data_IF_664092281614
#
_entry.id   IF_664092281614
#
_cell.length_a   1.000
_cell.length_b   1.000
_cell.length_c   1.000
_cell.angle_alpha   90.00
_cell.angle_beta   90.00
_cell.angle_gamma   90.00
#
_symmetry.space_group_name_H-M   'P 1'
#
loop_
_entity.id
_entity.type
_entity.pdbx_description
1 polymer ?
#
# COMPACT_ATOMS: atom_id res chain seq x y z
N UNK A 1 -10.54 -15.12 -8.81
CA UNK A 1 -10.17 -14.64 -7.44
C UNK A 1 -10.89 -13.56 -7.16
N UNK A 2 -10.85 -13.49 -6.04
CA UNK A 2 -11.28 -11.85 -5.31
C UNK A 2 -10.39 -10.74 -5.19
N UNK A 3 -10.75 -9.63 -6.10
CA UNK A 3 -9.93 -8.75 -5.49
C UNK A 3 -10.96 -7.54 -4.80
N UNK A 4 -10.83 -7.59 -3.65
CA UNK A 4 -11.16 -6.38 -2.81
C UNK A 4 -10.56 -5.42 -2.52
N UNK A 5 -11.08 -3.81 -2.57
CA UNK A 5 -10.42 -2.58 -2.02
C UNK A 5 -11.50 -1.95 -1.42
N UNK A 6 -10.77 -1.38 -0.10
CA UNK A 6 -11.34 -0.66 1.18
C UNK A 6 -11.31 0.24 1.29
N UNK A 7 -12.49 1.35 0.69
CA UNK A 7 -12.24 2.55 0.99
C UNK A 7 -12.60 3.26 2.06
N UNK A 8 -12.25 4.78 2.40
CA UNK A 8 -12.92 5.11 3.49
C UNK A 8 -12.31 6.19 3.95
N UNK A 9 -12.14 7.07 4.64
CA UNK A 9 -11.42 8.21 5.47
C UNK A 9 -10.39 7.51 6.15
N UNK A 10 -9.11 9.35 6.11
CA UNK A 10 -8.23 8.40 7.32
C UNK A 10 -8.67 8.43 8.66
N UNK A 11 -8.18 7.39 9.40
CA UNK A 11 -8.16 6.75 10.61
C UNK A 11 -9.77 6.28 10.50
N UNK A 12 -10.77 5.68 9.68
CA UNK A 12 -11.91 4.90 10.04
C UNK A 12 -11.89 3.53 10.48
N UNK A 13 -10.63 2.75 10.36
CA UNK A 13 -10.34 1.48 10.42
C UNK A 13 -9.66 0.96 9.57
N UNK A 14 -9.52 1.25 8.27
CA UNK A 14 -9.44 0.66 7.29
C UNK A 14 -8.17 -0.58 7.67
N UNK A 15 -6.65 -0.51 8.04
CA UNK A 15 -5.69 -1.11 8.36
C UNK A 15 -6.34 -2.37 9.20
N UNK A 16 -6.67 -1.98 10.26
CA UNK A 16 -7.20 -2.51 11.18
C UNK A 16 -8.18 -3.46 10.66
N UNK A 17 -8.87 -3.29 10.07
CA UNK A 17 -9.85 -4.58 9.32
C UNK A 17 -9.20 -5.21 8.06
N UNK A 18 -8.49 -4.60 7.75
CA UNK A 18 -7.00 -5.46 6.92
C UNK A 18 -6.41 -6.75 7.27
N UNK A 19 -5.59 -5.84 8.38
CA UNK A 19 -4.90 -7.20 8.99
C UNK A 19 -5.90 -8.25 9.95
N UNK A 20 -6.93 -8.10 10.27
CA UNK A 20 -7.87 -8.87 10.84
C UNK A 20 -8.29 -9.93 9.88
N UNK A 21 -8.83 -9.39 8.86
CA UNK A 21 -9.00 -10.31 7.15
C UNK A 21 -7.83 -11.11 6.89
N UNK A 22 -6.79 -10.28 7.03
CA UNK A 22 -5.51 -10.77 6.16
C UNK A 22 -5.03 -12.22 7.45
N UNK A 23 -5.15 -12.19 8.87
CA UNK A 23 -5.62 -12.62 9.76
C UNK A 23 -6.35 -14.11 9.70
N UNK A 24 -7.38 -14.08 9.23
CA UNK A 24 -8.33 -15.50 8.77
C UNK A 24 -7.58 -15.89 7.51
N UNK A 25 -6.86 -15.36 6.32
CA UNK A 25 -6.70 -16.02 5.10
C UNK A 25 -5.35 -17.84 5.44
N UNK A 26 -5.48 -18.61 5.46
CA UNK A 26 -4.81 -19.65 5.43
C UNK A 26 -3.64 -19.82 4.75
N UNK A 27 -3.19 -18.94 3.63
CA UNK A 27 -2.15 -19.44 3.03
C UNK A 27 -1.26 -18.29 3.11
N UNK A 28 -0.24 -18.30 2.15
CA UNK A 28 1.04 -17.06 2.29
C UNK A 28 0.34 -16.09 1.79
N UNK A 29 0.66 -14.13 2.59
CA UNK A 29 0.54 -13.72 1.94
C UNK A 29 1.98 -12.79 1.56
N UNK A 30 1.38 -12.15 0.73
CA UNK A 30 2.76 -11.35 -0.11
C UNK A 30 2.07 -10.12 -0.12
N UNK A 31 3.20 -9.19 -1.00
CA UNK A 31 2.57 -7.57 -1.02
C UNK A 31 3.41 -6.66 -0.04
N UNK A 32 2.91 -5.46 0.59
CA UNK A 32 3.19 -4.79 1.13
C UNK A 32 2.21 -3.95 2.32
N UNK A 33 2.87 -3.11 3.53
CA UNK A 33 2.30 -2.71 4.54
C UNK A 33 3.14 -1.25 4.08
N UNK A 34 2.89 0.21 4.17
CA UNK A 34 3.13 1.15 4.38
C UNK A 34 3.04 1.90 5.94
N UNK A 35 3.62 2.35 7.01
CA UNK A 35 3.73 2.99 7.64
C UNK A 35 4.49 4.43 8.15
N UNK A 36 3.75 5.38 8.75
CA UNK A 36 4.22 6.55 9.19
C UNK A 36 4.88 6.10 10.52
N UNK A 37 5.85 6.53 10.82
CA UNK A 37 6.75 6.91 12.30
C UNK A 37 5.91 7.74 13.09
N UNK A 38 6.05 7.40 14.16
CA UNK A 38 5.62 8.51 14.91
C UNK A 38 6.60 9.56 16.06
N UNK A 39 7.51 9.21 15.26
CA UNK A 39 9.12 10.69 15.91
C UNK A 39 9.36 10.97 14.11
N UNK A 40 9.67 12.36 14.74
CA UNK A 40 9.39 12.89 13.49
C UNK A 40 11.11 12.95 13.08
N UNK A 41 11.56 13.28 12.08
CA UNK A 41 12.79 13.75 11.73
C UNK A 41 13.36 15.14 11.91
N UNK A 42 14.56 15.34 11.71
CA UNK A 42 15.17 16.92 12.00
C UNK A 42 14.57 18.25 11.22
N UNK A 43 13.81 17.82 10.37
CA UNK A 43 12.90 18.56 9.69
C UNK A 43 11.32 18.82 10.16
N UNK A 44 11.65 17.72 11.66
CA UNK A 44 9.36 18.29 11.67
C UNK A 44 8.62 17.31 11.09
N UNK A 45 9.19 16.53 10.06
CA UNK A 45 8.70 15.50 9.25
C UNK A 45 8.69 14.04 9.61
N UNK A 46 7.31 13.67 9.37
CA UNK A 46 6.94 11.74 9.76
C UNK A 46 7.71 11.17 8.93
N UNK A 47 8.72 10.28 8.83
CA UNK A 47 8.99 9.34 7.76
C UNK A 47 8.15 8.20 7.35
N UNK A 48 7.94 7.97 6.17
CA UNK A 48 6.84 6.86 5.92
C UNK A 48 7.65 5.69 4.81
N UNK A 49 7.86 4.21 5.88
CA UNK A 49 8.57 3.20 4.74
C UNK A 49 7.52 2.14 4.80
N UNK A 50 7.98 1.88 3.46
CA UNK A 50 7.15 0.49 2.73
C UNK A 50 8.41 -0.58 3.17
N UNK A 51 7.17 -1.87 3.64
CA UNK A 51 7.29 -2.90 4.28
C UNK A 51 6.84 -3.95 3.03
N UNK A 52 7.58 -5.20 3.24
CA UNK A 52 7.03 -6.82 2.67
C UNK A 52 5.54 -6.80 3.59
N UNK A 53 4.59 -7.10 3.08
CA UNK A 53 3.30 -7.84 4.20
C UNK A 53 3.50 -9.03 5.09
N UNK A 54 4.97 -9.59 4.14
CA UNK A 54 4.85 -10.93 5.25
C UNK A 54 6.20 -10.77 6.33
N UNK A 55 6.61 -9.63 6.60
CA UNK A 55 7.89 -9.28 7.23
C UNK A 55 7.55 -9.05 8.80
N UNK A 56 7.74 -9.47 9.73
CA UNK A 56 7.20 -9.13 10.70
C UNK A 56 7.78 -8.07 11.46
N UNK A 57 6.85 -7.27 11.96
CA UNK A 57 6.89 -5.43 12.41
C UNK A 57 8.34 -5.74 13.38
N UNK A 58 8.61 -6.59 14.10
CA UNK A 58 9.78 -6.58 14.73
C UNK A 58 11.12 -6.93 13.67
N UNK A 59 11.44 -7.34 12.68
CA UNK A 59 12.50 -7.45 11.37
C UNK A 59 12.02 -6.63 10.53
N UNK A 60 11.15 -5.51 10.54
CA UNK A 60 11.53 -4.55 9.46
C UNK A 60 13.01 -3.44 9.71
N UNK A 61 12.57 -3.16 8.47
CA UNK A 61 13.96 -2.06 7.88
C UNK A 61 13.45 -1.34 7.51
N UNK A 62 14.06 -0.25 8.04
CA UNK A 62 14.33 1.24 8.04
C UNK A 62 15.34 2.03 7.18
N UNK A 63 15.18 2.54 6.16
CA UNK A 63 16.35 2.79 5.16
C UNK A 63 16.13 3.75 3.96
N UNK A 64 17.14 4.57 3.60
CA UNK A 64 16.31 5.14 2.00
C UNK A 64 16.30 4.83 1.34
N UNK A 65 16.48 3.18 1.06
CA UNK A 65 15.90 2.41 -0.17
C UNK A 65 14.30 2.08 -0.04
N UNK A 66 13.86 2.10 1.66
CA UNK A 66 12.28 1.88 1.66
C UNK A 66 11.38 3.25 2.24
N UNK A 67 12.45 4.33 2.34
CA UNK A 67 11.55 5.43 2.40
C UNK A 67 10.93 5.98 1.21
N UNK A 68 9.21 5.65 1.41
CA UNK A 68 8.82 6.75 0.18
C UNK A 68 8.05 7.49 0.28
N UNK A 69 8.28 8.18 1.52
CA UNK A 69 7.88 9.80 1.66
C UNK A 69 7.71 9.95 3.23
N UNK A 70 7.80 11.60 2.98
CA UNK A 70 7.62 12.61 4.77
C UNK A 70 6.87 13.30 4.48
N UNK A 71 5.63 13.54 5.53
CA UNK A 71 4.70 14.19 5.91
C UNK A 71 4.34 14.70 7.51
N UNK A 72 4.09 16.06 7.04
CA UNK A 72 3.42 15.97 9.08
C UNK A 72 1.38 16.79 7.97
N UNK A 73 1.30 17.40 8.64
CA UNK A 73 -0.62 18.04 8.93
C UNK A 73 -0.70 19.13 7.63
N UNK A 74 0.56 19.59 6.93
CA UNK A 74 0.60 20.72 5.74
C UNK A 74 1.58 20.12 4.86
N UNK A 75 2.88 19.30 4.90
CA UNK A 75 3.79 19.42 4.17
C UNK A 75 3.71 17.83 3.84
N UNK A 76 4.22 17.35 2.47
CA UNK A 76 3.90 15.90 2.00
C UNK A 76 5.86 15.87 0.85
N UNK A 77 6.41 14.99 1.23
CA UNK A 77 7.43 14.99 0.40
C UNK A 77 7.31 13.31 0.29
N UNK A 78 7.53 13.38 -1.48
CA UNK A 78 7.06 11.97 -2.18
C UNK A 78 8.58 11.43 -2.07
N UNK A 79 9.14 10.22 -1.93
CA UNK A 79 10.44 9.61 -2.21
C UNK A 79 10.20 8.12 -3.69
N UNK A 80 9.69 8.61 -4.57
CA UNK A 80 9.27 8.21 -5.65
C UNK A 80 10.31 7.00 -5.46
N UNK A 81 11.95 7.05 -6.13
CA UNK A 81 12.44 5.64 -6.08
C UNK A 81 12.25 4.60 -5.34
N UNK A 82 12.18 4.91 -4.06
CA UNK A 82 11.33 3.82 -3.08
C UNK A 82 10.14 2.81 -3.45
N UNK A 83 9.29 4.05 -3.87
CA UNK A 83 8.70 2.80 -4.60
C UNK A 83 8.82 2.24 -5.92
N UNK A 84 9.69 2.77 -6.63
CA UNK A 84 9.47 2.25 -8.11
C UNK A 84 10.37 1.45 -8.27
N UNK A 85 11.66 1.32 -7.17
CA UNK A 85 12.15 -0.10 -7.42
C UNK A 85 11.94 -1.20 -5.95
N UNK A 86 11.15 -0.68 -5.06
CA UNK A 86 10.94 -1.73 -4.00
C UNK A 86 9.59 -2.82 -4.48
N UNK A 87 8.25 -1.53 -4.93
CA UNK A 87 7.18 -1.96 -4.69
C UNK A 87 6.84 -2.91 -6.00
N UNK A 88 7.41 -2.77 -7.33
CA UNK A 88 7.03 -4.06 -8.23
C UNK A 88 7.38 -5.50 -7.28
N UNK A 89 9.03 -5.25 -6.54
CA UNK A 89 9.22 -6.38 -6.03
C UNK A 89 8.64 -7.18 -5.24
N UNK A 90 7.69 -6.49 -4.10
CA UNK A 90 6.60 -6.80 -3.14
C UNK A 90 5.43 -7.17 -3.37
N UNK A 91 4.94 -7.42 -4.88
CA UNK A 91 3.88 -7.61 -5.68
C UNK A 91 4.38 -8.74 -5.79
N UNK A 92 5.77 -9.02 -6.32
CA UNK A 92 5.76 -10.83 -6.52
C UNK A 92 5.53 -11.38 -5.93
N UNK A 93 4.82 -13.01 -5.39
CA UNK A 93 5.07 -13.71 -4.02
C UNK A 93 3.79 -15.01 -4.47
N UNK A 94 3.37 -15.72 -3.88
CA UNK A 94 2.54 -15.98 -3.68
C UNK A 94 1.49 -16.05 -2.88
N UNK A 95 0.05 -16.55 -2.90
CA UNK A 95 -1.22 -16.54 -2.20
C UNK A 95 -1.90 -15.07 -2.23
N UNK A 96 -2.03 -14.34 -0.95
CA UNK A 96 -2.88 -12.93 -0.78
C UNK A 96 -1.93 -11.98 -1.32
N UNK A 97 -2.37 -11.28 -1.50
CA UNK A 97 -1.48 -9.89 -2.09
C UNK A 97 -2.24 -8.67 -1.26
N UNK A 98 -1.13 -8.41 -0.48
CA UNK A 98 -1.70 -7.52 0.48
C UNK A 98 -0.90 -6.18 0.42
N UNK A 99 -2.06 -4.84 -0.19
CA UNK A 99 -1.56 -3.35 -0.51
C UNK A 99 -2.56 -2.61 0.89
N UNK A 100 -1.46 -2.30 2.03
CA UNK A 100 -1.84 -1.28 2.43
C UNK A 100 -1.12 -0.21 2.99
N UNK A 101 -0.93 1.14 2.56
CA UNK A 101 -2.11 1.37 1.38
C UNK A 101 -1.84 2.31 -0.05
N UNK A 102 -2.80 1.81 -0.96
CA UNK A 102 -2.90 2.77 -2.06
C UNK A 102 -3.22 4.20 -1.70
N UNK A 103 -2.08 5.42 -1.98
CA UNK A 103 -2.38 6.43 -1.60
C UNK A 103 -2.30 7.54 -2.98
N UNK A 104 -1.32 8.71 -2.45
CA UNK A 104 -0.84 9.55 -3.00
C UNK A 104 0.65 9.47 -3.39
N UNK A 105 1.09 8.94 -2.46
CA UNK A 105 3.22 8.77 -2.60
C UNK A 105 3.66 8.42 -3.78
N UNK A 106 2.65 7.54 -4.40
CA UNK A 106 3.04 6.61 -5.28
C UNK A 106 2.74 7.47 -6.96
N UNK A 107 2.14 8.25 -6.83
CA UNK A 107 1.50 9.40 -8.04
C UNK A 107 2.63 9.43 -9.18
N UNK A 108 3.79 9.44 -8.35
CA UNK A 108 4.67 9.50 -9.91
C UNK A 108 5.45 8.30 -10.03
N UNK A 109 5.19 7.55 -8.94
CA UNK A 109 5.83 6.16 -9.37
C UNK A 109 5.33 5.25 -10.31
N UNK A 110 5.60 5.22 -11.59
CA UNK A 110 4.75 4.58 -12.75
C UNK A 110 5.05 3.30 -12.89
N UNK A 111 6.40 2.62 -12.92
CA UNK A 111 6.75 0.95 -12.92
C UNK A 111 5.61 0.52 -11.24
N UNK A 112 5.63 1.51 -10.51
CA UNK A 112 4.77 0.65 -9.31
C UNK A 112 3.53 0.87 -9.17
N UNK A 113 3.31 1.95 -10.34
CA UNK A 113 1.74 1.96 -10.68
C UNK A 113 1.29 0.75 -11.76
N UNK A 114 2.05 0.34 -12.58
CA UNK A 114 1.75 -0.33 -13.74
C UNK A 114 1.59 -1.97 -12.82
N UNK A 115 2.52 -2.46 -12.20
CA UNK A 115 2.85 -3.41 -11.14
C UNK A 115 1.68 -3.36 -10.03
N UNK A 116 0.80 -2.74 -9.49
CA UNK A 116 -0.51 -3.11 -9.11
C UNK A 116 -1.58 -3.09 -9.69
N UNK A 117 -1.85 -2.65 -11.01
CA UNK A 117 -2.79 -2.61 -12.48
C UNK A 117 -2.71 -4.49 -12.96
N UNK A 118 -1.16 -4.56 -13.00
CA UNK A 118 -1.23 -5.76 -13.58
C UNK A 118 -1.93 -7.00 -12.66
N UNK A 119 -1.19 -6.88 -11.60
CA UNK A 119 -1.49 -7.44 -10.01
C UNK A 119 -3.43 -7.51 -9.59
N UNK A 120 -3.75 -6.75 -10.15
CA UNK A 120 -5.62 -6.47 -10.49
C UNK A 120 -6.22 -7.57 -11.28
N UNK A 121 -5.19 -7.24 -12.52
CA UNK A 121 -5.61 -7.95 -13.46
C UNK A 121 -5.62 -9.63 -13.62
N UNK A 122 -4.28 -10.28 -12.49
CA UNK A 122 -4.29 -11.30 -12.42
C UNK A 122 -5.23 -12.14 -11.75
N UNK A 123 -4.69 -13.61 -11.37
CA UNK A 123 -4.91 -15.11 -10.71
C UNK A 123 -5.28 -14.38 -9.12
N UNK A 124 -3.89 -14.03 -8.71
CA UNK A 124 -4.14 -13.79 -7.19
C UNK A 124 -5.32 -13.50 -6.36
N UNK A 125 -5.79 -13.52 -5.52
CA UNK A 125 -6.62 -12.54 -4.45
C UNK A 125 -5.98 -11.77 -4.22
N UNK A 126 -6.54 -10.12 -4.21
CA UNK A 126 -5.97 -9.00 -3.51
C UNK A 126 -6.32 -8.51 -2.39
N UNK A 127 -6.31 -7.90 -1.07
CA UNK A 127 -7.15 -6.79 -0.51
C UNK A 127 -6.12 -5.85 -0.13
N UNK A 128 -6.66 -4.95 -0.31
CA UNK A 128 -6.16 -3.58 -0.53
C UNK A 128 -6.50 -2.53 0.13
N UNK A 129 -5.85 -1.90 1.20
CA UNK A 129 -7.02 -0.35 1.66
C UNK A 129 -6.18 0.40 0.29
N UNK A 130 -7.79 1.78 0.04
CA UNK A 130 -7.11 2.70 -0.47
C UNK A 130 -7.74 3.68 -0.34
N UNK A 131 -7.22 4.95 -0.58
CA UNK A 131 -7.61 6.53 -0.24
C UNK A 131 -9.08 6.65 -0.93
N UNK A 132 -9.62 7.33 -0.08
CA UNK A 132 -11.17 7.72 -1.09
C UNK A 132 -10.23 8.95 -1.34
N UNK A 133 -9.82 9.41 -2.61
CA UNK A 133 -9.52 9.94 -3.54
C UNK A 133 -9.66 10.52 -5.03
N UNK A 134 -9.80 10.97 -5.44
CA UNK A 134 -10.06 11.30 -6.92
C UNK A 134 -8.63 11.68 -7.93
N UNK A 135 -7.40 10.71 -7.21
CA UNK A 135 -6.36 11.03 -7.87
C UNK A 135 -6.02 9.80 -9.25
N UNK A 136 -5.95 9.86 -10.62
CA UNK A 136 -5.94 9.71 -11.51
C UNK A 136 -6.00 7.83 -11.39
N UNK A 137 -4.60 7.60 -10.88
CA UNK A 137 -4.07 6.12 -10.49
C UNK A 137 -5.38 5.37 -9.87
N UNK A 138 -6.00 5.95 -8.67
CA UNK A 138 -6.79 6.05 -7.44
C UNK A 138 -7.88 5.17 -8.24
N UNK A 139 -8.17 6.41 -9.37
CA UNK A 139 -9.73 6.05 -10.07
C UNK A 139 -9.29 4.82 -11.43
N UNK A 140 -8.38 4.79 -11.77
CA UNK A 140 -8.10 3.29 -12.69
C UNK A 140 -7.94 2.37 -11.84
N UNK A 141 -7.25 2.17 -10.41
CA UNK A 141 -7.45 1.06 -9.40
C UNK A 141 -8.92 0.76 -9.10
N UNK A 142 -9.81 1.81 -9.25
CA UNK A 142 -11.36 1.47 -8.63
C UNK A 142 -11.94 0.59 -9.52
N UNK A 143 -11.28 1.00 -10.86
CA UNK A 143 -12.06 1.13 -12.41
C UNK A 143 -11.39 -0.56 -13.03
N UNK A 144 -10.73 -1.02 -12.26
CA UNK A 144 -10.53 -2.39 -13.04
C UNK A 144 -11.33 -3.31 -13.04
N UNK A 145 -11.69 -3.80 -13.96
CA UNK A 145 -12.89 -5.13 -14.14
C UNK A 145 -12.63 -6.07 -13.45
N UNK A 146 -13.58 -6.51 -12.84
CA UNK A 146 -13.81 -7.58 -11.88
C UNK A 146 -13.49 -7.24 -9.99
N UNK A 147 -13.00 -5.70 -9.83
CA UNK A 147 -12.88 -5.40 -8.54
C UNK A 147 -13.80 -4.74 -7.97
N UNK A 148 -13.93 -5.88 -6.58
CA UNK A 148 -15.15 -5.37 -6.03
C UNK A 148 -14.61 -4.19 -4.59
N UNK A 149 -15.15 -3.04 -4.83
CA UNK A 149 -14.83 -1.88 -3.82
C UNK A 149 -15.65 -1.51 -2.67
N UNK A 150 -15.78 -1.64 -1.80
CA UNK A 150 -15.84 -1.48 -0.49
C UNK A 150 -15.91 -0.15 0.06
N UNK A 151 -16.86 0.67 0.73
CA UNK A 151 -16.50 2.11 1.37
C UNK A 151 -17.46 1.44 2.91
N UNK A 152 -16.08 2.06 3.77
CA UNK A 152 -16.33 2.32 5.58
C UNK A 152 -16.29 3.72 5.73
#
# INVERSE_FOLDING_TARGET
MDKILICGPRGVGKSTLIRRLTALYPGPVSGFVTKRETVADGEGLFPIYIHPAACPEARRQYGPENLIGRCDSRRSVRCTPAFDDWGPRLLEGPGLLLMDELGFLERDAHRFQEAVLAALQGDQPVLAAVKNRNDPFLQAVRGVPGVRVLYI
#
